data_IF_718936002984
#
_entry.id   IF_718936002984
#
_cell.length_a   1.000
_cell.length_b   1.000
_cell.length_c   1.000
_cell.angle_alpha   90.00
_cell.angle_beta   90.00
_cell.angle_gamma   90.00
#
_symmetry.space_group_name_H-M   'P 1'
#
loop_
_entity.id
_entity.type
_entity.pdbx_description
1 polymer ?
#
# COMPACT_ATOMS: atom_id res chain seq x y z
N UNK A 1 4.45 5.27 -4.95
CA UNK A 1 2.57 6.00 -4.29
C UNK A 1 3.47 5.73 -2.63
N UNK A 2 3.05 5.05 -1.85
CA UNK A 2 4.01 5.15 -0.21
C UNK A 2 5.30 5.62 0.41
N UNK A 3 5.98 5.69 -0.67
CA UNK A 3 7.76 6.78 -0.63
C UNK A 3 6.62 7.75 -1.04
N UNK A 4 6.35 8.20 -1.86
CA UNK A 4 5.74 9.62 -1.82
C UNK A 4 4.83 10.50 -0.40
N UNK A 5 3.62 9.48 -0.73
CA UNK A 5 2.66 9.78 0.62
C UNK A 5 3.22 10.03 1.91
N UNK A 6 4.44 9.02 2.38
CA UNK A 6 4.76 8.92 3.77
C UNK A 6 6.08 9.45 4.29
N UNK A 7 6.90 8.99 3.27
CA UNK A 7 8.28 9.26 3.64
C UNK A 7 8.04 10.76 3.10
N UNK A 8 7.72 11.50 2.36
CA UNK A 8 7.84 12.71 1.45
C UNK A 8 7.46 13.88 2.65
N UNK A 9 6.18 13.56 3.63
CA UNK A 9 5.22 14.13 4.16
C UNK A 9 6.08 14.18 6.13
N UNK A 10 6.82 12.68 6.02
CA UNK A 10 7.58 12.75 7.10
C UNK A 10 8.75 13.81 7.26
N UNK A 11 9.49 13.57 5.98
CA UNK A 11 10.69 14.54 5.98
C UNK A 11 10.12 15.84 5.91
N UNK A 12 8.95 16.47 5.83
CA UNK A 12 8.31 17.78 5.89
C UNK A 12 7.85 18.11 6.95
N UNK A 13 7.37 17.09 7.60
CA UNK A 13 7.21 17.34 9.23
C UNK A 13 7.92 17.43 10.34
N UNK A 14 9.25 16.84 9.39
CA UNK A 14 10.64 17.07 9.95
C UNK A 14 10.95 17.93 10.08
N UNK A 15 11.34 18.60 8.97
CA UNK A 15 11.80 20.10 8.70
C UNK A 15 11.01 21.03 9.01
N UNK A 16 9.77 21.15 9.49
CA UNK A 16 8.76 22.24 10.14
C UNK A 16 8.74 21.77 11.58
N UNK A 17 9.40 20.92 12.47
CA UNK A 17 9.85 20.93 13.61
C UNK A 17 8.27 20.31 14.12
N UNK A 18 7.90 19.60 13.05
CA UNK A 18 5.89 19.36 13.87
C UNK A 18 5.84 17.85 13.99
N UNK A 19 7.12 16.98 14.01
CA UNK A 19 6.84 15.57 13.86
C UNK A 19 6.62 15.00 15.56
N UNK A 20 5.38 14.45 15.31
CA UNK A 20 5.30 13.76 16.75
C UNK A 20 5.25 12.05 16.31
N UNK A 21 5.92 10.95 16.76
CA UNK A 21 5.99 9.68 16.90
C UNK A 21 4.83 9.14 16.85
N UNK A 22 4.28 9.60 18.39
CA UNK A 22 2.75 8.27 18.66
C UNK A 22 1.54 9.06 17.63
N UNK A 23 1.30 10.23 17.08
CA UNK A 23 0.31 10.53 16.15
C UNK A 23 0.64 10.10 15.21
N UNK A 24 2.06 9.98 14.57
CA UNK A 24 2.48 9.18 13.48
C UNK A 24 2.08 7.86 13.23
N UNK A 25 2.23 7.18 14.28
CA UNK A 25 1.89 5.50 14.94
C UNK A 25 0.37 5.44 14.49
N UNK A 26 -0.03 6.09 15.53
CA UNK A 26 -1.71 6.09 15.52
C UNK A 26 -2.05 6.16 13.92
N UNK A 27 -2.05 6.99 13.23
CA UNK A 27 -2.38 7.26 12.12
C UNK A 27 -1.81 6.19 10.65
N UNK A 28 -1.14 5.68 11.26
CA UNK A 28 -0.30 4.51 9.98
C UNK A 28 -0.78 2.96 10.77
N UNK A 29 -0.81 3.09 12.20
CA UNK A 29 -1.65 1.54 12.75
C UNK A 29 -2.50 1.39 12.37
N UNK A 30 -3.91 2.23 12.58
CA UNK A 30 -4.96 2.47 12.42
C UNK A 30 -5.76 2.46 10.81
N UNK A 31 -4.97 3.06 9.75
CA UNK A 31 -5.06 3.13 8.17
C UNK A 31 -4.32 1.28 7.98
N UNK A 32 -3.31 0.64 8.29
CA UNK A 32 -3.54 -0.49 7.70
C UNK A 32 -4.37 -1.54 8.87
N UNK A 33 -4.60 -1.62 10.16
CA UNK A 33 -4.79 -2.95 10.78
C UNK A 33 -6.45 -2.70 10.56
N UNK A 34 -7.34 -1.83 10.35
CA UNK A 34 -8.73 -1.57 10.34
C UNK A 34 -9.01 -2.75 8.93
N UNK A 35 -8.40 -2.47 7.71
CA UNK A 35 -8.58 -3.13 6.55
C UNK A 35 -7.42 -4.12 6.73
N UNK A 36 -7.24 -4.40 7.36
CA UNK A 36 -6.17 -5.80 7.17
C UNK A 36 -6.94 -6.91 8.45
N UNK A 37 -7.20 -6.27 9.23
CA UNK A 37 -8.13 -7.32 10.02
C UNK A 37 -9.37 -7.66 9.56
N UNK A 38 -10.23 -6.49 8.90
CA UNK A 38 -11.28 -6.93 7.88
C UNK A 38 -11.06 -7.64 6.69
N UNK A 39 -9.91 -7.77 6.15
CA UNK A 39 -9.47 -9.24 5.03
C UNK A 39 -9.32 -10.33 6.21
N UNK A 40 -8.47 -10.31 6.92
CA UNK A 40 -8.32 -11.66 7.80
C UNK A 40 -9.57 -12.29 8.13
N UNK A 41 -10.73 -11.80 8.87
CA UNK A 41 -11.97 -12.46 8.95
C UNK A 41 -12.37 -12.73 7.96
N UNK A 42 -12.32 -12.01 6.90
CA UNK A 42 -13.18 -12.11 5.60
C UNK A 42 -12.28 -14.08 5.29
N UNK A 43 -11.04 -13.73 5.12
CA UNK A 43 -10.23 -15.20 4.70
C UNK A 43 -10.77 -16.47 5.38
N UNK A 44 -11.08 -16.35 7.08
CA UNK A 44 -11.56 -16.81 7.72
C UNK A 44 -12.68 -17.77 7.13
N UNK A 45 -13.90 -16.59 6.88
CA UNK A 45 -15.45 -16.66 6.49
C UNK A 45 -15.00 -17.39 5.11
N UNK A 46 -14.40 -17.02 4.48
CA UNK A 46 -13.75 -18.17 2.85
C UNK A 46 -13.45 -19.28 3.30
N UNK A 47 -12.66 -19.77 4.15
CA UNK A 47 -11.89 -20.89 4.19
C UNK A 47 -12.77 -22.04 5.09
N UNK A 48 -13.97 -21.23 5.83
CA UNK A 48 -15.01 -21.94 6.22
C UNK A 48 -16.36 -22.42 5.46
N UNK A 49 -16.19 -21.44 4.21
CA UNK A 49 -17.40 -21.75 3.35
C UNK A 49 -16.58 -23.23 2.30
N UNK A 50 -15.36 -23.12 1.94
CA UNK A 50 -14.56 -24.04 1.56
C UNK A 50 -13.86 -25.12 1.91
N UNK A 51 -14.48 -25.24 3.41
CA UNK A 51 -13.90 -26.39 4.15
C UNK A 51 -12.86 -26.53 4.24
N UNK A 52 -11.58 -25.75 4.14
CA UNK A 52 -10.44 -25.54 4.47
C UNK A 52 -10.33 -25.03 5.50
N UNK A 53 -9.32 -25.66 5.98
CA UNK A 53 -8.32 -25.39 7.50
C UNK A 53 -7.62 -24.35 7.70
N UNK A 54 -7.74 -23.31 8.27
CA UNK A 54 -6.91 -22.10 8.48
C UNK A 54 -5.60 -22.31 9.05
N UNK A 55 -4.60 -22.04 8.27
CA UNK A 55 -3.61 -21.85 9.39
C UNK A 55 -3.12 -20.81 9.91
N UNK A 56 -3.39 -21.10 11.02
CA UNK A 56 -3.41 -19.89 12.25
C UNK A 56 -1.90 -19.42 12.85
N UNK A 57 -0.69 -20.02 12.43
CA UNK A 57 0.57 -19.40 12.12
C UNK A 57 1.01 -18.97 11.24
N UNK A 58 0.38 -18.94 10.25
CA UNK A 58 0.65 -17.83 8.64
C UNK A 58 -0.31 -16.84 9.25
N UNK A 59 -2.10 -16.76 9.52
CA UNK A 59 -2.74 -16.09 9.65
C UNK A 59 -1.97 -14.47 10.88
N UNK A 60 -1.89 -15.29 11.74
CA UNK A 60 -1.32 -14.72 13.14
C UNK A 60 0.13 -13.50 12.84
N UNK A 61 1.24 -14.31 11.58
CA UNK A 61 2.36 -13.83 11.10
C UNK A 61 2.16 -12.67 10.49
N UNK A 62 0.87 -12.68 9.00
CA UNK A 62 -0.02 -11.66 8.20
C UNK A 62 -0.08 -10.84 9.41
N UNK A 63 -1.20 -10.89 10.09
CA UNK A 63 -1.49 -10.19 10.68
C UNK A 63 -0.49 -8.79 11.87
N UNK A 64 0.94 -9.47 11.66
CA UNK A 64 2.02 -8.61 12.54
C UNK A 64 2.57 -8.11 10.96
N UNK A 65 2.36 -8.46 9.63
CA UNK A 65 3.51 -8.70 8.59
C UNK A 65 4.53 -8.38 8.50
N UNK A 66 4.73 -10.61 9.09
CA UNK A 66 5.80 -10.73 8.81
C UNK A 66 6.13 -11.61 7.67
N UNK A 67 4.90 -11.63 6.94
CA UNK A 67 4.75 -12.36 5.78
C UNK A 67 6.19 -12.00 4.80
N UNK A 68 6.87 -13.01 3.46
CA UNK A 68 8.01 -12.46 2.97
C UNK A 68 9.42 -12.72 4.10
N UNK A 69 9.59 -12.71 5.44
CA UNK A 69 10.12 -12.82 6.60
C UNK A 69 10.41 -13.97 7.37
N UNK A 70 8.93 -14.74 7.84
CA UNK A 70 8.99 -15.80 8.67
C UNK A 70 7.77 -16.71 8.29
N UNK A 71 6.86 -16.37 7.84
CA UNK A 71 5.80 -17.08 7.45
C UNK A 71 5.35 -16.55 5.43
N UNK A 72 4.53 -17.35 5.37
CA UNK A 72 3.96 -17.47 3.70
C UNK A 72 2.83 -16.51 3.71
N UNK A 73 2.31 -15.50 2.36
CA UNK A 73 1.74 -14.63 2.49
C UNK A 73 0.37 -15.63 2.43
N UNK A 74 -0.57 -15.06 3.23
CA UNK A 74 -2.44 -16.31 3.30
C UNK A 74 -3.18 -16.01 2.05
N UNK A 75 -2.67 -14.72 1.59
CA UNK A 75 -3.38 -14.26 0.02
C UNK A 75 -2.08 -13.19 -0.83
N UNK A 76 -2.45 -13.67 -2.05
CA UNK A 76 -1.05 -12.77 -2.53
C UNK A 76 -1.11 -11.55 -2.47
N UNK A 77 -1.95 -10.69 -2.56
CA UNK A 77 -1.70 -9.23 -2.34
C UNK A 77 -1.44 -8.80 -0.74
N UNK A 78 -1.39 -9.71 0.55
CA UNK A 78 -0.59 -9.21 1.15
C UNK A 78 1.30 -9.40 1.20
N UNK A 79 2.02 -9.89 0.66
CA UNK A 79 3.51 -9.88 0.68
C UNK A 79 3.46 -8.25 0.31
N UNK A 80 2.75 -7.36 -0.12
CA UNK A 80 3.12 -5.76 -0.62
C UNK A 80 3.18 -5.22 0.91
N UNK A 81 2.37 -5.76 1.98
CA UNK A 81 1.92 -4.82 3.14
C UNK A 81 3.11 -5.19 3.84
N UNK A 82 3.25 -6.20 4.12
CA UNK A 82 5.03 -6.43 4.39
C UNK A 82 5.85 -5.52 4.52
N UNK A 83 6.21 -5.21 2.86
CA UNK A 83 6.93 -3.92 2.91
C UNK A 83 6.61 -2.33 3.21
N UNK A 84 5.22 -2.17 2.95
CA UNK A 84 4.25 -0.90 3.45
C UNK A 84 5.13 -0.85 5.12
N UNK A 85 4.23 -1.89 5.78
CA UNK A 85 4.41 -1.74 7.17
C UNK A 85 6.48 -1.38 7.67
N UNK A 86 6.82 -2.20 7.46
CA UNK A 86 8.34 -1.99 7.66
C UNK A 86 8.74 -0.84 6.91
N UNK A 87 8.27 -0.22 5.94
CA UNK A 87 8.67 1.57 4.85
C UNK A 87 8.17 2.67 6.46
N UNK A 88 6.66 2.07 6.82
CA UNK A 88 6.63 3.01 8.19
C UNK A 88 7.54 2.64 9.47
N UNK A 89 7.39 2.03 9.87
CA UNK A 89 8.71 1.30 11.32
C UNK A 89 10.04 2.35 10.67
N UNK A 90 10.61 2.11 9.24
CA UNK A 90 11.79 2.45 9.10
C UNK A 90 12.04 4.19 8.77
N UNK A 91 10.52 4.76 8.32
CA UNK A 91 10.66 6.40 8.12
C UNK A 91 10.44 7.36 9.50
N UNK A 92 9.42 6.14 10.90
CA UNK A 92 9.58 6.70 11.69
C UNK A 92 10.80 6.53 12.66
N UNK A 93 11.63 5.56 12.28
CA UNK A 93 12.87 5.51 13.15
C UNK A 93 13.70 6.50 12.50
N UNK A 94 13.85 6.94 11.44
CA UNK A 94 14.43 7.86 10.78
C UNK A 94 14.46 9.30 10.83
N UNK A 95 13.03 9.33 10.52
CA UNK A 95 12.51 10.88 11.58
C UNK A 95 12.51 10.78 12.95
N UNK A 96 12.90 10.05 14.29
CA UNK A 96 13.08 10.13 15.39
C UNK A 96 14.79 10.27 15.40
N UNK A 97 16.02 9.73 14.84
CA UNK A 97 16.86 9.90 14.78
C UNK A 97 17.57 11.36 14.23
N UNK A 98 16.70 12.21 12.98
CA UNK A 98 16.57 13.27 12.66
C UNK A 98 15.88 14.55 13.69
N UNK A 99 15.50 14.17 14.78
CA UNK A 99 14.53 14.63 15.34
C UNK A 99 15.48 15.65 16.70
N UNK A 100 15.79 17.60 16.80
CA UNK A 100 16.83 17.97 17.44
C UNK A 100 16.80 17.57 18.74
N UNK A 101 15.78 17.44 19.39
CA UNK A 101 15.62 16.88 20.82
C UNK A 101 14.99 15.54 20.81
N UNK A 102 16.35 14.26 20.89
CA UNK A 102 15.89 13.39 21.56
C UNK A 102 16.50 12.88 22.73
N UNK A 103 15.72 12.49 23.55
CA UNK A 103 15.64 11.81 24.75
C UNK A 103 16.07 10.23 24.92
N UNK A 104 17.51 9.92 24.57
CA UNK A 104 17.77 8.12 23.95
C UNK A 104 17.79 8.14 22.27
N UNK A 105 18.86 8.59 22.17
CA UNK A 105 19.29 7.88 20.82
C UNK A 105 18.83 6.53 20.23
N UNK A 106 19.51 5.35 21.37
CA UNK A 106 19.38 3.96 21.31
C UNK A 106 18.36 3.10 20.49
N UNK A 107 17.47 3.52 21.25
CA UNK A 107 15.96 2.97 20.83
C UNK A 107 15.65 2.88 19.47
N UNK A 108 15.60 4.57 18.80
CA UNK A 108 15.27 4.63 17.11
C UNK A 108 16.67 4.05 16.39
N UNK A 109 17.73 3.87 17.11
CA UNK A 109 19.12 2.93 16.07
C UNK A 109 18.44 1.72 15.93
N UNK A 110 18.77 1.01 17.24
CA UNK A 110 18.00 0.04 17.44
C UNK A 110 16.93 -0.58 16.71
N UNK A 111 15.66 0.00 16.13
CA UNK A 111 14.97 -0.54 15.47
C UNK A 111 15.42 0.13 14.36
N UNK A 112 16.39 0.81 13.20
CA UNK A 112 16.69 1.09 12.19
C UNK A 112 17.21 -0.31 11.85
N UNK A 113 18.40 -0.63 12.86
CA UNK A 113 19.26 -2.07 12.58
C UNK A 113 18.07 -3.30 12.08
N UNK A 114 17.07 -3.17 13.29
CA UNK A 114 16.20 -4.21 12.96
C UNK A 114 15.62 -3.95 11.79
N UNK A 115 15.34 -3.00 11.09
CA UNK A 115 14.96 -2.75 9.70
C UNK A 115 16.07 -2.99 8.41
N UNK A 116 17.01 -2.50 9.16
CA UNK A 116 18.02 -2.72 7.85
C UNK A 116 17.96 -4.54 7.94
N UNK A 117 18.13 -5.34 8.71
CA UNK A 117 17.73 -6.62 8.92
C UNK A 117 16.87 -7.26 8.30
N UNK A 118 15.98 -6.60 8.55
CA UNK A 118 14.50 -7.51 7.83
C UNK A 118 14.47 -7.26 6.29
N UNK A 119 15.36 -5.98 5.93
CA UNK A 119 15.48 -5.51 4.46
C UNK A 119 16.34 -6.52 3.54
N UNK A 120 17.34 -7.04 4.37
CA UNK A 120 18.56 -8.33 3.86
C UNK A 120 17.49 -9.55 3.19
N UNK A 121 16.18 -9.65 4.18
CA UNK A 121 15.57 -10.93 3.62
C UNK A 121 14.08 -10.44 2.46
N UNK A 122 14.31 -9.55 2.62
CA UNK A 122 12.80 -8.74 1.39
C UNK A 122 13.91 -8.16 0.37
N UNK A 123 13.58 -8.42 -1.06
CA UNK A 123 13.99 -7.56 -2.24
C UNK A 123 14.02 -5.98 -1.90
N UNK A 124 15.42 -5.52 -1.97
CA UNK A 124 15.78 -4.35 -1.54
C UNK A 124 15.58 -3.57 -2.72
N UNK A 125 15.31 -3.81 -3.98
CA UNK A 125 14.85 -3.06 -5.09
C UNK A 125 13.65 -2.63 -4.46
N UNK A 126 12.29 -2.19 -3.65
CA UNK A 126 11.60 -2.16 -3.23
C UNK A 126 11.73 -0.91 -2.49
N UNK A 127 13.19 -1.33 -1.63
CA UNK A 127 13.40 0.24 -1.17
C UNK A 127 14.03 1.27 -1.65
N UNK A 128 14.84 0.72 -2.55
CA UNK A 128 15.13 1.87 -3.84
C UNK A 128 13.69 2.78 -4.18
N UNK A 129 13.02 1.81 -4.76
CA UNK A 129 11.45 2.32 -5.29
C UNK A 129 11.11 3.32 -4.15
N UNK A 130 10.98 3.12 -2.60
CA UNK A 130 10.01 3.50 -2.12
C UNK A 130 11.01 5.28 -1.54
N UNK A 131 12.34 4.63 -1.50
CA UNK A 131 12.88 6.20 -1.62
C UNK A 131 12.96 7.42 -2.90
N UNK A 132 12.98 6.89 -3.90
CA UNK A 132 12.75 7.30 -5.44
C UNK A 132 11.15 8.06 -5.41
N UNK A 133 10.39 7.47 -4.33
CA UNK A 133 9.07 7.76 -4.12
C UNK A 133 9.52 9.10 -3.19
N UNK A 134 9.96 9.41 -2.20
CA UNK A 134 10.24 9.88 -1.21
C UNK A 134 10.77 11.46 -2.01
N UNK A 135 11.90 11.42 -2.58
CA UNK A 135 12.43 12.16 -3.30
C UNK A 135 11.90 12.86 -4.03
N UNK A 136 10.81 12.28 -5.35
CA UNK A 136 9.69 12.55 -6.05
C UNK A 136 9.31 13.35 -5.30
N UNK A 137 8.37 13.47 -4.03
CA UNK A 137 7.78 14.68 -3.14
C UNK A 137 8.46 15.84 -3.20
N UNK A 138 9.83 15.66 -2.90
CA UNK A 138 11.24 17.21 -2.52
C UNK A 138 10.79 17.51 -4.10
N UNK A 139 11.29 17.20 -5.47
CA UNK A 139 11.97 17.96 -6.44
C UNK A 139 10.35 17.47 -7.07
N UNK A 140 9.44 18.57 -6.74
CA UNK A 140 8.38 18.84 -7.41
C UNK A 140 8.21 20.08 -8.35
N UNK A 141 8.36 19.81 -9.90
CA UNK A 141 8.13 21.22 -10.66
C UNK A 141 7.30 22.36 -10.09
N UNK A 142 7.74 23.59 -10.44
CA UNK A 142 6.54 24.48 -10.55
C UNK A 142 5.67 24.31 -11.34
N UNK A 143 5.52 24.33 -12.71
CA UNK A 143 4.54 23.99 -14.03
C UNK A 143 5.01 22.36 -14.40
N UNK A 144 3.11 22.11 -15.24
CA UNK A 144 3.06 21.15 -15.75
C UNK A 144 3.66 20.95 -16.96
N UNK A 145 4.09 20.22 -17.53
CA UNK A 145 5.11 19.90 -18.30
C UNK A 145 3.73 18.80 -19.30
N UNK A 146 3.04 18.84 -20.21
CA UNK A 146 1.88 18.10 -21.04
C UNK A 146 3.04 17.09 -21.90
N UNK A 147 4.01 17.43 -22.35
CA UNK A 147 4.88 16.34 -23.42
C UNK A 147 5.10 15.30 -22.49
N UNK A 148 5.99 16.18 -21.25
CA UNK A 148 6.99 14.47 -20.12
C UNK A 148 5.52 13.63 -19.94
N UNK A 149 3.97 14.56 -19.34
CA UNK A 149 2.96 13.68 -18.59
C UNK A 149 2.78 12.89 -20.06
N UNK A 150 2.56 13.15 -21.26
CA UNK A 150 2.76 12.06 -22.13
C UNK A 150 3.44 10.76 -22.45
N UNK A 151 4.62 11.71 -22.50
CA UNK A 151 5.97 10.77 -22.68
C UNK A 151 6.17 9.22 -21.39
N UNK A 152 5.51 9.72 -20.37
CA UNK A 152 5.67 9.39 -18.95
C UNK A 152 4.42 8.15 -19.16
N UNK A 153 3.22 8.45 -19.20
CA UNK A 153 1.92 7.75 -19.62
C UNK A 153 2.24 6.61 -20.59
N UNK A 154 2.87 6.65 -21.78
CA UNK A 154 3.55 5.75 -22.85
C UNK A 154 4.37 4.70 -22.16
N UNK A 155 5.31 5.11 -21.59
CA UNK A 155 6.30 4.38 -21.46
C UNK A 155 5.91 3.93 -20.38
N UNK A 156 4.95 4.15 -19.28
CA UNK A 156 4.29 3.23 -18.31
C UNK A 156 3.01 2.06 -19.36
N UNK A 157 2.66 2.49 -19.85
CA UNK A 157 1.84 1.71 -20.75
C UNK A 157 2.56 0.53 -21.65
N UNK A 158 3.69 0.67 -22.24
CA UNK A 158 4.89 -0.21 -22.31
C UNK A 158 5.49 -0.74 -21.35
N UNK A 159 5.96 -0.17 -20.36
CA UNK A 159 6.10 -0.99 -19.37
C UNK A 159 5.65 -2.11 -18.46
N UNK A 160 4.52 -1.77 -18.62
CA UNK A 160 3.33 -2.71 -17.95
C UNK A 160 3.16 -3.62 -18.92
N UNK A 161 2.71 -3.66 -20.12
CA UNK A 161 3.09 -4.33 -21.39
C UNK A 161 3.77 -5.35 -21.36
N UNK A 162 5.32 -4.44 -21.61
CA UNK A 162 6.09 -5.87 -21.13
C UNK A 162 6.28 -6.50 -19.84
N UNK A 163 6.29 -6.13 -18.81
CA UNK A 163 6.07 -7.07 -17.12
C UNK A 163 5.32 -7.78 -17.56
N UNK A 164 4.07 -7.71 -17.85
CA UNK A 164 2.67 -8.79 -18.17
C UNK A 164 3.73 -10.10 -19.27
N UNK A 165 4.22 -9.38 -20.18
CA UNK A 165 4.66 -10.59 -20.64
C UNK A 165 5.88 -10.96 -20.58
N UNK A 166 6.94 -10.60 -19.68
CA UNK A 166 7.68 -11.39 -19.31
C UNK A 166 7.64 -12.15 -18.09
N UNK A 167 6.30 -12.11 -17.77
CA UNK A 167 5.71 -13.18 -16.46
C UNK A 167 4.84 -14.19 -17.08
N UNK A 168 4.16 -14.16 -18.50
CA UNK A 168 3.65 -15.33 -18.95
C UNK A 168 4.59 -16.04 -19.77
N UNK A 169 5.77 -14.84 -20.31
CA UNK A 169 6.68 -15.76 -20.90
C UNK A 169 7.46 -17.05 -20.19
N UNK A 170 7.65 -16.69 -18.63
CA UNK A 170 8.33 -17.51 -17.84
C UNK A 170 7.21 -18.62 -17.26
N UNK A 171 6.10 -18.42 -17.26
CA UNK A 171 5.06 -19.39 -16.82
C UNK A 171 4.64 -20.35 -18.01
N UNK A 172 4.98 -20.04 -18.97
CA UNK A 172 4.91 -20.77 -20.28
C UNK A 172 6.39 -21.41 -20.72
N UNK A 173 7.29 -21.30 -19.86
CA UNK A 173 8.74 -22.34 -20.30
C UNK A 173 9.58 -22.29 -21.49
N UNK A 174 8.77 -20.41 -22.37
CA UNK A 174 9.58 -20.24 -24.06
C UNK A 174 10.61 -19.85 -23.61
N UNK A 175 11.49 -21.18 -22.95
CA UNK A 175 12.69 -20.70 -22.81
C UNK A 175 13.90 -19.74 -23.63
N UNK A 176 13.85 -19.73 -25.07
CA UNK A 176 14.74 -19.25 -26.27
C UNK A 176 14.20 -17.73 -25.65
N UNK A 177 13.40 -17.07 -25.75
CA UNK A 177 13.15 -15.85 -25.63
C UNK A 177 12.95 -15.32 -24.53
N UNK A 178 13.36 -16.19 -22.92
CA UNK A 178 13.70 -15.32 -21.95
C UNK A 178 15.11 -14.83 -21.81
N UNK A 179 16.29 -15.06 -22.82
CA UNK A 179 17.18 -14.74 -22.49
C UNK A 179 17.82 -13.14 -22.97
N UNK A 180 16.67 -12.64 -23.65
CA UNK A 180 16.36 -11.52 -24.69
C UNK A 180 15.62 -10.75 -23.41
N UNK A 181 15.34 -10.82 -22.46
CA UNK A 181 14.24 -9.98 -21.59
C UNK A 181 14.84 -9.48 -20.13
N UNK A 182 14.82 -8.31 -20.07
CA UNK A 182 15.15 -7.69 -19.20
C UNK A 182 15.14 -7.93 -17.92
N UNK A 183 16.03 -8.24 -17.20
CA UNK A 183 15.41 -8.27 -15.28
C UNK A 183 14.24 -7.65 -14.88
N UNK A 184 13.68 -8.74 -14.41
CA UNK A 184 12.12 -8.11 -13.77
C UNK A 184 12.37 -6.73 -12.82
N UNK A 185 13.33 -7.28 -11.97
CA UNK A 185 13.93 -5.89 -11.05
C UNK A 185 14.27 -4.71 -11.79
N UNK A 186 15.17 -4.75 -12.96
CA UNK A 186 15.70 -3.57 -13.54
C UNK A 186 13.79 -3.08 -14.32
N UNK A 187 13.05 -3.49 -15.09
CA UNK A 187 12.02 -3.29 -15.53
C UNK A 187 10.94 -2.71 -14.59
N UNK A 188 10.79 -3.27 -13.05
CA UNK A 188 9.76 -2.36 -12.02
C UNK A 188 10.47 -1.11 -11.44
N UNK A 189 12.07 -1.13 -11.40
CA UNK A 189 12.69 0.17 -11.70
C UNK A 189 12.41 1.22 -12.25
N UNK A 190 12.78 0.94 -13.47
CA UNK A 190 12.38 1.85 -14.55
C UNK A 190 10.33 2.26 -14.72
N UNK A 191 9.97 0.94 -13.94
CA UNK A 191 8.60 1.23 -14.13
C UNK A 191 8.44 2.75 -13.09
N UNK A 192 8.76 1.98 -11.87
CA UNK A 192 8.49 3.05 -10.95
C UNK A 192 9.23 4.54 -11.28
N UNK A 193 10.34 4.45 -11.68
CA UNK A 193 11.20 5.99 -12.49
C UNK A 193 10.16 6.74 -13.12
N UNK A 194 9.46 5.83 -14.52
CA UNK A 194 8.44 6.79 -15.01
C UNK A 194 6.95 6.91 -14.45
N UNK A 195 6.43 6.17 -13.58
CA UNK A 195 5.76 6.45 -12.46
C UNK A 195 5.65 7.40 -11.61
N UNK A 196 6.93 8.23 -10.93
CA UNK A 196 7.36 8.99 -10.13
C UNK A 196 7.27 10.49 -10.90
N UNK A 197 7.48 10.09 -12.24
CA UNK A 197 7.73 11.26 -13.39
C UNK A 197 6.34 11.65 -13.52
N UNK A 198 5.70 10.56 -13.95
CA UNK A 198 3.83 10.78 -14.34
C UNK A 198 3.36 11.26 -12.76
N UNK A 199 4.06 11.27 -11.56
CA UNK A 199 3.30 11.18 -10.35
C UNK A 199 3.49 12.87 -10.43
N UNK A 200 4.35 13.40 -10.67
CA UNK A 200 5.20 14.87 -10.27
C UNK A 200 4.30 15.64 -11.23
N UNK A 201 3.98 15.17 -12.94
CA UNK A 201 3.32 16.22 -13.83
C UNK A 201 1.36 15.50 -13.30
N UNK A 202 1.30 14.71 -12.85
CA UNK A 202 -0.36 14.66 -12.64
C UNK A 202 -0.77 15.42 -11.23
N UNK A 203 0.06 15.59 -10.33
CA UNK A 203 -0.21 16.45 -9.19
C UNK A 203 -0.51 18.13 -9.62
N UNK A 204 0.10 18.45 -10.50
CA UNK A 204 -0.15 19.58 -10.89
C UNK A 204 -1.33 20.08 -11.53
N UNK A 205 -2.00 19.06 -11.98
CA UNK A 205 -3.44 19.09 -12.94
C UNK A 205 -4.93 19.67 -12.24
N UNK A 206 -5.16 20.72 -12.22
CA UNK A 206 -6.78 21.00 -11.61
C UNK A 206 -7.45 20.86 -12.19
N UNK A 207 -8.51 19.88 -12.46
CA UNK A 207 -9.89 19.80 -13.23
C UNK A 207 -10.87 21.20 -13.06
N UNK A 208 -10.43 21.81 -14.55
CA UNK A 208 -11.27 22.96 -15.14
C UNK A 208 -12.51 22.78 -15.07
N UNK A 209 -12.61 21.73 -16.40
CA UNK A 209 -13.76 21.48 -16.91
C UNK A 209 -14.70 20.46 -16.19
N UNK A 210 -16.21 20.83 -16.35
CA UNK A 210 -17.26 19.94 -15.70
C UNK A 210 -16.97 18.71 -15.56
N UNK A 211 -16.75 17.71 -16.91
CA UNK A 211 -16.35 16.52 -17.02
C UNK A 211 -15.16 16.00 -16.07
N UNK A 212 -14.17 16.97 -16.35
CA UNK A 212 -12.92 16.53 -15.13
C UNK A 212 -13.06 16.80 -13.87
N UNK A 213 -13.50 17.64 -13.56
CA UNK A 213 -14.39 17.74 -12.00
C UNK A 213 -15.14 16.09 -11.52
N UNK A 214 -16.05 15.48 -12.35
CA UNK A 214 -16.73 14.78 -12.15
C UNK A 214 -16.01 13.50 -12.24
N UNK A 215 -15.05 13.03 -13.22
CA UNK A 215 -14.23 12.35 -13.35
C UNK A 215 -13.25 12.40 -12.12
N UNK A 216 -13.17 13.25 -11.32
CA UNK A 216 -11.85 13.47 -10.08
C UNK A 216 -13.05 13.15 -9.01
N UNK A 217 -13.98 13.62 -9.07
CA UNK A 217 -14.82 12.91 -7.82
C UNK A 217 -15.28 11.82 -7.37
N UNK A 218 -15.42 10.94 -8.95
CA UNK A 218 -15.80 9.62 -8.46
C UNK A 218 -14.51 8.69 -8.15
N UNK A 219 -13.56 9.57 -9.08
CA UNK A 219 -11.27 9.01 -8.60
C UNK A 219 -11.52 9.27 -7.27
N UNK A 220 -12.48 9.76 -6.40
CA UNK A 220 -11.90 10.01 -4.90
C UNK A 220 -12.55 9.11 -4.00
N UNK A 221 -13.97 8.61 -4.38
CA UNK A 221 -15.11 7.65 -4.19
C UNK A 221 -14.69 6.22 -4.34
N UNK A 222 -13.95 6.46 -5.51
CA UNK A 222 -13.14 5.09 -5.81
C UNK A 222 -11.85 4.59 -4.52
N UNK A 223 -10.86 6.02 -4.63
CA UNK A 223 -9.87 5.83 -3.78
C UNK A 223 -10.11 5.45 -2.34
N UNK A 224 -11.27 6.13 -2.00
CA UNK A 224 -11.92 5.62 -0.14
C UNK A 224 -11.65 4.16 0.29
N UNK A 225 -11.94 3.63 -1.01
CA UNK A 225 -12.17 1.78 -0.43
C UNK A 225 -10.96 1.40 -1.39
N UNK A 226 -10.34 1.75 -2.78
CA UNK A 226 -9.22 1.23 -2.89
C UNK A 226 -8.08 0.24 -1.99
N UNK A 227 -7.98 0.55 -0.99
CA UNK A 227 -7.12 -0.45 -0.21
C UNK A 227 -7.72 -1.53 0.21
N UNK A 228 -9.07 -1.53 0.79
CA UNK A 228 -9.44 -2.53 1.27
C UNK A 228 -9.60 -3.64 0.05
N UNK A 229 -10.39 -2.98 -1.64
CA UNK A 229 -10.59 -3.57 -2.44
C UNK A 229 -9.11 -4.50 -2.91
N UNK A 230 -7.99 -3.78 -2.85
CA UNK A 230 -6.85 -4.45 -3.23
C UNK A 230 -6.63 -5.28 -1.97
N UNK A 231 -7.11 -5.71 -0.95
CA UNK A 231 -7.01 -6.85 0.31
C UNK A 231 -7.68 -8.07 -0.30
N UNK A 232 -9.38 -7.87 -0.76
CA UNK A 232 -10.13 -8.70 -0.61
C UNK A 232 -10.21 -9.20 -1.96
N UNK A 233 -10.07 -8.54 -3.24
CA UNK A 233 -10.31 -9.45 -4.53
C UNK A 233 -10.00 -10.52 -4.81
N UNK A 234 -9.06 -11.10 -3.99
CA UNK A 234 -8.24 -12.30 -4.34
C UNK A 234 -9.09 -13.11 -3.29
N UNK A 235 -9.53 -12.99 -2.46
CA UNK A 235 -10.44 -13.59 -2.16
C UNK A 235 -12.30 -13.99 -2.35
N UNK A 236 -12.62 -12.99 -3.16
CA UNK A 236 -13.86 -12.78 -4.27
C UNK A 236 -13.23 -14.22 -5.52
N UNK A 237 -12.09 -13.93 -5.79
CA UNK A 237 -11.73 -14.82 -7.01
C UNK A 237 -11.82 -15.99 -6.18
N UNK A 238 -11.37 -15.99 -5.27
CA UNK A 238 -11.30 -17.60 -4.81
C UNK A 238 -12.82 -18.22 -4.34
N UNK A 239 -13.46 -17.83 -4.42
CA UNK A 239 -14.97 -18.02 -3.55
C UNK A 239 -15.75 -18.06 -5.33
N UNK A 240 -15.40 -17.65 -6.33
CA UNK A 240 -16.17 -17.61 -7.29
C UNK A 240 -15.79 -18.86 -8.11
N UNK A 241 -14.52 -19.19 -7.82
CA UNK A 241 -13.58 -20.35 -8.47
C UNK A 241 -14.24 -21.76 -7.68
N UNK A 242 -14.62 -21.65 -6.34
CA UNK A 242 -15.11 -22.79 -5.64
C UNK A 242 -16.45 -22.95 -6.13
N UNK A 243 -17.46 -21.77 -6.49
CA UNK A 243 -18.68 -21.88 -6.98
C UNK A 243 -18.71 -22.49 -8.89
N UNK A 244 -17.64 -22.87 -9.55
CA UNK A 244 -17.70 -23.39 -10.21
C UNK A 244 -17.41 -22.15 -11.60
N UNK A 245 -16.91 -20.76 -11.27
CA UNK A 245 -16.61 -19.94 -12.01
C UNK A 245 -15.45 -20.36 -13.34
N UNK A 246 -16.39 -19.98 -14.82
CA UNK A 246 -15.02 -20.28 -15.44
C UNK A 246 -13.79 -19.84 -16.08
N UNK A 247 -12.46 -20.43 -15.65
CA UNK A 247 -11.60 -20.04 -16.07
C UNK A 247 -11.35 -19.70 -17.90
N UNK A 248 -11.30 -18.65 -17.70
CA UNK A 248 -11.28 -18.66 -19.47
C UNK A 248 -9.97 -18.39 -20.22
N UNK A 249 -9.32 -19.50 -20.85
CA UNK A 249 -8.05 -19.44 -21.78
C UNK A 249 -8.31 -18.49 -23.06
N UNK A 250 -9.45 -17.78 -23.27
CA UNK A 250 -9.83 -17.45 -24.82
C UNK A 250 -10.30 -15.97 -24.34
N UNK A 251 -9.98 -15.15 -25.41
CA UNK A 251 -10.44 -13.41 -25.51
C UNK A 251 -11.56 -13.45 -25.94
N UNK A 252 -13.23 -13.75 -25.55
CA UNK A 252 -14.41 -13.25 -26.19
C UNK A 252 -15.07 -12.82 -25.68
N UNK A 253 -16.29 -12.79 -25.90
CA UNK A 253 -17.36 -11.18 -25.39
C UNK A 253 -17.90 -12.05 -24.17
N UNK A 254 -18.22 -13.44 -23.90
CA UNK A 254 -18.58 -14.25 -22.67
C UNK A 254 -17.55 -14.31 -21.51
N UNK A 255 -16.05 -13.96 -21.78
CA UNK A 255 -14.90 -13.92 -21.30
C UNK A 255 -14.88 -12.62 -20.23
N UNK A 256 -14.93 -11.50 -21.60
CA UNK A 256 -14.92 -9.90 -21.40
C UNK A 256 -16.13 -9.67 -20.22
N UNK A 257 -17.64 -10.18 -20.30
CA UNK A 257 -18.58 -9.70 -20.16
C UNK A 257 -18.45 -11.07 -18.48
N UNK A 258 -17.58 -11.76 -18.44
CA UNK A 258 -17.44 -12.54 -17.20
C UNK A 258 -16.65 -11.85 -15.90
N UNK A 259 -14.97 -11.36 -16.72
CA UNK A 259 -14.35 -10.64 -15.79
C UNK A 259 -14.63 -9.04 -15.73
N UNK A 260 -15.49 -8.66 -16.67
CA UNK A 260 -16.77 -7.40 -15.90
C UNK A 260 -17.66 -7.73 -14.40
N UNK A 261 -18.07 -9.24 -14.51
CA UNK A 261 -18.73 -9.00 -13.47
C UNK A 261 -18.31 -9.84 -12.06
N UNK A 262 -17.08 -10.46 -12.26
CA UNK A 262 -15.66 -10.56 -11.19
C UNK A 262 -15.50 -8.99 -10.36
N UNK A 263 -14.98 -8.43 -11.48
CA UNK A 263 -14.60 -7.24 -11.24
C UNK A 263 -16.09 -6.31 -10.30
N UNK A 264 -17.01 -6.22 -10.95
CA UNK A 264 -18.04 -5.18 -10.23
C UNK A 264 -18.27 -5.73 -8.82
N UNK A 265 -18.15 -7.35 -9.10
CA UNK A 265 -18.20 -8.22 -7.14
C UNK A 265 -17.55 -7.83 -6.85
N UNK A 266 -16.55 -7.57 -7.01
CA UNK A 266 -15.43 -7.62 -5.93
C UNK A 266 -15.56 -5.96 -5.24
N UNK A 267 -15.99 -5.35 -6.28
CA UNK A 267 -15.79 -3.86 -5.83
C UNK A 267 -17.05 -3.48 -4.58
N UNK A 268 -17.99 -4.41 -5.40
CA UNK A 268 -19.38 -3.98 -4.28
C UNK A 268 -18.88 -4.84 -2.82
N UNK A 269 -18.28 -6.17 -2.28
CA UNK A 269 -17.54 -7.02 -1.55
C UNK A 269 -16.71 -5.58 -0.81
N UNK A 270 -16.00 -5.31 -1.35
CA UNK A 270 -14.55 -4.54 -1.09
C UNK A 270 -15.34 -3.11 -0.16
N UNK A 271 -16.48 -2.56 -0.80
CA UNK A 271 -17.25 -1.36 -0.36
C UNK A 271 -17.61 -1.60 0.59
N UNK A 272 -18.84 -2.56 0.68
CA UNK A 272 -19.33 -3.10 1.96
C UNK A 272 -18.37 -3.47 3.32
N UNK A 273 -17.15 -4.37 2.95
CA UNK A 273 -15.96 -4.26 4.17
C UNK A 273 -15.71 -2.59 4.43
N UNK A 274 -15.13 -1.81 3.53
CA UNK A 274 -14.94 -0.72 3.72
C UNK A 274 -16.10 0.45 4.44
N UNK A 275 -17.20 -0.06 4.42
CA UNK A 275 -17.97 0.54 4.90
C UNK A 275 -18.25 0.14 6.21
N UNK A 276 -18.44 -0.76 6.61
CA UNK A 276 -18.22 -1.88 8.26
C UNK A 276 -17.03 -1.48 9.06
N UNK A 277 -16.03 -1.28 8.57
CA UNK A 277 -14.37 -1.38 9.47
C UNK A 277 -14.31 -0.45 8.89
N UNK A 278 -13.91 0.46 7.34
CA UNK A 278 -12.74 1.77 7.27
C UNK A 278 -13.33 2.50 7.12
N UNK A 279 -14.58 2.97 7.08
CA UNK A 279 -15.39 4.52 7.15
C UNK A 279 -15.18 5.06 8.10
N UNK A 280 -15.24 4.22 9.49
CA UNK A 280 -15.18 4.72 10.92
C UNK A 280 -13.61 5.08 11.37
N UNK A 281 -12.35 4.82 10.43
CA UNK A 281 -11.00 5.25 11.18
C UNK A 281 -11.29 6.39 11.19
N UNK A 282 -11.68 7.40 10.84
CA UNK A 282 -11.50 8.86 11.65
C UNK A 282 -11.99 8.73 12.69
N UNK A 283 -13.12 8.26 13.60
CA UNK A 283 -13.47 7.90 14.81
C UNK A 283 -12.37 7.34 15.52
N UNK A 284 -12.25 6.38 15.23
CA UNK A 284 -11.38 5.68 16.03
C UNK A 284 -9.93 6.25 16.29
N UNK A 285 -9.41 7.32 14.96
CA UNK A 285 -8.39 7.56 15.39
C UNK A 285 -8.45 8.93 16.26
N UNK A 286 -9.65 9.65 16.30
CA UNK A 286 -9.71 10.61 17.41
C UNK A 286 -9.78 10.00 18.52
N UNK A 287 -10.56 8.72 18.83
CA UNK A 287 -10.61 8.28 20.08
C UNK A 287 -9.38 7.79 20.78
N UNK A 288 -8.61 7.09 19.93
CA UNK A 288 -6.97 6.95 20.55
C UNK A 288 -6.39 8.07 20.68
N UNK A 289 -6.86 9.32 19.94
CA UNK A 289 -5.66 10.49 20.35
C UNK A 289 -6.30 11.28 21.65
N UNK A 290 -7.56 11.17 22.35
CA UNK A 290 -8.22 12.28 23.05
C UNK A 290 -8.21 10.90 24.06
N UNK A 291 -7.67 9.44 24.40
CA UNK A 291 -7.59 8.67 25.42
C UNK A 291 -6.08 9.10 25.98
N UNK A 292 -4.99 9.44 24.64
CA UNK A 292 -3.70 9.72 25.35
C UNK A 292 -3.53 10.96 25.90
N UNK A 293 -4.46 11.97 25.19
CA UNK A 293 -4.36 13.01 26.13
C UNK A 293 -5.14 13.51 27.42
N UNK A 294 -6.28 12.79 28.15
CA UNK A 294 -6.66 11.96 29.36
C UNK A 294 -6.14 11.72 30.12
N UNK A 295 -4.88 11.04 29.69
CA UNK A 295 -3.71 9.94 30.14
C UNK A 295 -2.94 10.57 30.98
N UNK A 296 -2.82 12.53 30.60
CA UNK A 296 -1.70 13.45 30.47
C UNK A 296 -2.07 14.50 31.63
N UNK A 297 -3.05 13.98 32.41
CA UNK A 297 -3.26 15.18 33.40
C UNK A 297 -4.20 14.46 34.25
N UNK A 298 -3.03 14.18 35.56
CA UNK A 298 -3.15 14.16 36.60
C UNK A 298 -1.63 14.27 37.29
N UNK A 299 -1.39 15.34 37.85
CA UNK A 299 -0.33 15.78 38.55
C UNK A 299 0.43 17.46 38.54
N UNK A 300 -0.49 18.52 38.65
CA UNK A 300 -0.46 19.87 38.72
C UNK A 300 -1.81 20.41 39.44
N UNK A 301 -2.15 20.19 40.66
CA UNK A 301 -3.19 20.52 41.47
C UNK A 301 -3.13 19.83 43.25
N UNK A 302 -2.07 20.24 43.22
CA UNK A 302 -1.65 20.39 44.50
C UNK A 302 -0.79 20.48 45.41
N UNK A 303 -0.06 21.96 45.58
CA UNK A 303 0.53 22.61 46.38
C UNK A 303 0.43 23.56 46.63
N UNK A 304 -0.37 24.75 46.82
CA UNK A 304 -0.22 25.74 47.43
C UNK A 304 -1.13 25.73 48.43
N UNK A 305 -0.85 25.59 50.29
CA UNK A 305 -1.28 26.22 51.21
C UNK A 305 -0.19 25.94 52.62
#
# INVERSE_FOLDING_TARGET
MSGFLVGGRVLERLKNGVFDLKTYGIDRSVRILLPLVSTLLFLILTNFIQGIDTDWIAWFGNLLSLQGIYCSSVIDPLWSLSYEVWFYILAGSLAMLFKKHINGIAIPFIILLICLLVFTKLNPAYLFIWVMGAITYWVQPKTCNKFLLCVALLAMIILIGTLQFTRVSRSLSLGEYSSFLPNRDALELLFSFTFCLFLQQVILIRPVNSLARFINSMGTKFAAFSYTLYLTHMLVLRLLEYYGAPKSTSVNWFSVGYYIGELILSMIVAYFIYWIFEKRTATVKSWLKNRQFSCRIPCLSKRDN
#
